data_IF_595578413957
#
_entry.id   IF_595578413957
#
_cell.length_a   1.000
_cell.length_b   1.000
_cell.length_c   1.000
_cell.angle_alpha   90.00
_cell.angle_beta   90.00
_cell.angle_gamma   90.00
#
_symmetry.space_group_name_H-M   'P 1'
#
loop_
_entity.id
_entity.type
_entity.pdbx_description
1 polymer ?
#
# COMPACT_ATOMS: atom_id res chain seq x y z
N UNK A 1 -0.61 2.46 19.33
CA UNK A 1 0.45 1.83 18.45
C UNK A 1 0.93 2.51 17.94
N UNK A 2 2.73 3.26 17.88
CA UNK A 2 3.23 3.73 16.64
C UNK A 2 4.32 3.45 16.74
N UNK A 3 4.97 2.06 15.91
CA UNK A 3 6.17 1.60 15.69
C UNK A 3 6.80 2.29 14.70
N UNK A 4 6.26 3.21 13.80
CA UNK A 4 6.68 3.93 12.51
C UNK A 4 7.72 5.18 12.36
N UNK A 5 7.74 6.06 13.61
CA UNK A 5 8.46 6.86 13.32
C UNK A 5 9.40 6.90 14.84
N UNK A 6 10.93 6.21 14.74
CA UNK A 6 11.31 6.27 15.67
C UNK A 6 12.74 7.12 15.24
N UNK A 7 13.41 8.34 15.76
CA UNK A 7 14.22 9.18 15.22
C UNK A 7 15.37 8.26 14.58
N UNK A 8 15.85 7.49 14.76
CA UNK A 8 16.29 6.21 13.45
C UNK A 8 17.10 6.07 12.50
N UNK A 9 15.79 6.07 12.04
CA UNK A 9 14.94 6.09 10.91
C UNK A 9 15.26 7.12 9.49
N UNK A 10 15.35 8.50 10.40
CA UNK A 10 15.82 9.86 9.64
C UNK A 10 17.20 10.08 9.10
N UNK A 11 18.00 9.17 10.14
CA UNK A 11 19.74 9.13 10.01
C UNK A 11 19.78 8.39 8.87
N UNK A 12 19.24 6.87 8.86
CA UNK A 12 19.65 5.99 7.97
C UNK A 12 19.49 6.26 6.15
N UNK A 13 17.92 7.06 6.05
CA UNK A 13 18.12 7.52 4.77
C UNK A 13 18.98 8.12 4.05
N UNK A 14 20.45 8.78 4.74
CA UNK A 14 21.34 9.69 4.50
C UNK A 14 22.12 8.72 3.72
N UNK A 15 22.26 7.43 4.04
CA UNK A 15 23.40 6.34 3.94
C UNK A 15 23.30 5.87 2.43
N UNK A 16 21.90 5.89 1.48
CA UNK A 16 21.56 5.09 0.73
C UNK A 16 21.29 6.02 -0.53
N UNK A 17 20.92 7.02 -0.58
CA UNK A 17 20.66 8.22 -1.51
C UNK A 17 18.94 8.05 -1.27
N UNK A 18 18.66 7.64 -0.65
CA UNK A 18 16.87 6.98 -0.60
C UNK A 18 16.17 8.53 0.12
N UNK A 19 15.49 8.91 -0.56
CA UNK A 19 14.23 10.16 -0.46
C UNK A 19 13.60 9.50 0.19
N UNK A 20 13.30 10.63 1.61
CA UNK A 20 12.03 10.10 2.60
C UNK A 20 10.96 10.92 1.82
N UNK A 21 9.92 10.29 1.83
CA UNK A 21 8.73 11.19 1.41
C UNK A 21 8.63 11.18 2.88
N UNK A 22 8.23 13.00 2.83
CA UNK A 22 7.33 13.50 3.99
C UNK A 22 5.90 12.78 4.29
N UNK A 23 5.62 12.06 5.31
CA UNK A 23 3.99 12.42 5.23
C UNK A 23 3.01 12.47 6.32
N UNK A 24 2.38 12.86 6.15
CA UNK A 24 1.63 13.20 6.73
C UNK A 24 0.76 12.59 8.10
N UNK A 25 0.77 12.68 9.36
CA UNK A 25 0.43 11.98 10.43
C UNK A 25 -0.93 11.71 10.73
N UNK A 26 -1.05 10.32 10.67
CA UNK A 26 -2.54 9.97 10.77
C UNK A 26 -3.52 9.54 9.28
N UNK A 27 -2.53 9.68 8.37
CA UNK A 27 -3.17 9.35 7.08
C UNK A 27 -2.99 7.49 6.53
N UNK A 28 -3.78 7.33 7.03
CA UNK A 28 -3.93 5.35 6.01
C UNK A 28 -4.30 5.31 5.31
N UNK A 29 -5.08 6.04 4.56
CA UNK A 29 -5.51 6.39 3.43
C UNK A 29 -4.81 7.23 2.21
N UNK A 30 -3.97 7.35 2.37
CA UNK A 30 -2.57 7.77 1.60
C UNK A 30 -1.57 6.72 1.11
N UNK A 31 -1.98 5.68 1.80
CA UNK A 31 -0.58 4.24 1.87
C UNK A 31 -0.87 3.42 0.75
N UNK A 32 0.23 3.42 -0.11
CA UNK A 32 0.30 2.36 -1.40
C UNK A 32 -0.10 1.22 -1.62
N UNK A 33 0.56 0.61 -0.49
CA UNK A 33 0.53 -0.90 0.33
C UNK A 33 -1.15 -1.47 0.47
N UNK A 34 -1.92 -0.04 1.35
CA UNK A 34 -3.34 -0.34 1.64
C UNK A 34 -4.05 -1.18 0.23
N UNK A 35 -3.56 -0.43 -0.69
CA UNK A 35 -4.80 -0.36 -1.85
C UNK A 35 -3.93 -1.89 -2.53
N UNK A 36 -2.43 -2.36 -2.41
CA UNK A 36 -2.14 -3.81 -2.86
C UNK A 36 -2.28 -4.82 -2.11
N UNK A 37 -2.70 -4.04 -0.68
CA UNK A 37 -3.23 -5.56 -0.02
C UNK A 37 -5.09 -5.50 0.07
N UNK A 38 -5.53 -4.62 -0.70
CA UNK A 38 -7.00 -5.45 -0.81
C UNK A 38 -7.09 -5.25 -2.14
N UNK A 39 -6.06 -5.63 -3.17
CA UNK A 39 -6.17 -5.50 -4.22
C UNK A 39 -5.92 -7.34 -4.19
N UNK A 40 -4.97 -7.91 -3.43
CA UNK A 40 -4.63 -9.20 -3.33
C UNK A 40 -5.46 -9.88 -2.85
N UNK A 41 -6.41 -9.44 -1.79
CA UNK A 41 -6.99 -9.99 -0.90
C UNK A 41 -8.52 -10.49 -2.04
N UNK A 42 -8.62 -9.15 -2.47
CA UNK A 42 -9.82 -9.79 -3.73
C UNK A 42 -9.50 -10.80 -4.43
N UNK A 43 -8.51 -10.77 -5.11
CA UNK A 43 -8.00 -11.98 -5.95
C UNK A 43 -7.86 -13.32 -5.56
N UNK A 44 -7.26 -13.44 -4.13
CA UNK A 44 -7.29 -14.68 -3.44
C UNK A 44 -8.84 -15.00 -2.82
N UNK A 45 -9.63 -14.24 -2.83
CA UNK A 45 -11.29 -14.47 -2.32
C UNK A 45 -12.05 -14.58 -4.28
N UNK A 46 -11.53 -14.52 -5.46
CA UNK A 46 -12.07 -14.60 -6.67
C UNK A 46 -11.59 -16.28 -7.41
N UNK A 47 -10.17 -16.67 -6.32
CA UNK A 47 -10.32 -18.01 -6.93
C UNK A 47 -10.92 -18.81 -6.67
N UNK A 48 -10.98 -19.83 -7.70
CA UNK A 48 -12.04 -21.14 -7.87
C UNK A 48 -11.23 -22.34 -8.07
N UNK A 49 -10.92 -23.74 -7.38
CA UNK A 49 -11.63 -23.36 -5.82
C UNK A 49 -10.97 -22.45 -4.87
N UNK A 50 -11.98 -21.47 -4.03
CA UNK A 50 -11.06 -21.23 -3.08
C UNK A 50 -10.26 -21.57 -2.00
N UNK A 51 -9.18 -20.98 -1.62
CA UNK A 51 -8.43 -22.32 -0.59
C UNK A 51 -8.81 -22.30 0.83
N UNK A 52 -8.89 -23.59 1.44
CA UNK A 52 -9.31 -24.06 1.99
C UNK A 52 -8.59 -24.47 3.37
N UNK A 53 -7.04 -24.27 2.93
CA UNK A 53 -5.97 -24.78 4.22
C UNK A 53 -4.89 -23.63 4.03
N UNK A 54 -4.28 -23.47 5.41
CA UNK A 54 -3.27 -22.28 5.77
C UNK A 54 -2.09 -22.77 4.48
N UNK A 55 -2.31 -24.23 4.09
CA UNK A 55 -0.88 -24.11 2.99
C UNK A 55 -1.66 -23.57 1.83
N UNK A 56 -2.69 -23.93 1.42
CA UNK A 56 -3.40 -23.91 0.20
C UNK A 56 -3.30 -22.10 -0.11
N UNK A 57 -3.71 -21.57 0.63
CA UNK A 57 -3.81 -20.30 1.03
C UNK A 57 -2.80 -19.60 0.79
N UNK A 58 -1.03 -19.93 1.77
CA UNK A 58 0.32 -19.50 1.52
C UNK A 58 0.26 -19.62 -0.10
N UNK A 59 0.49 -20.77 -0.94
CA UNK A 59 0.38 -20.76 -2.05
C UNK A 59 -0.21 -19.76 -3.26
N UNK A 60 -1.69 -19.83 -2.83
CA UNK A 60 -2.44 -18.96 -3.44
C UNK A 60 -2.35 -17.24 -3.30
N UNK A 61 -1.18 -17.12 -2.24
CA UNK A 61 -0.97 -15.68 -1.73
C UNK A 61 0.49 -15.26 -3.10
N UNK A 62 1.36 -16.20 -2.77
CA UNK A 62 2.70 -16.79 -3.78
C UNK A 62 2.61 -16.26 -5.10
N UNK A 63 1.13 -17.16 -5.94
CA UNK A 63 0.96 -17.23 -7.24
C UNK A 63 0.17 -16.01 -7.86
N UNK A 64 -0.96 -15.07 -6.94
CA UNK A 64 -1.49 -13.95 -7.05
C UNK A 64 -0.61 -12.36 -7.16
N UNK A 65 0.56 -12.65 -6.02
CA UNK A 65 1.72 -11.69 -5.85
C UNK A 65 2.46 -11.67 -7.47
N UNK A 66 2.62 -12.63 -7.53
CA UNK A 66 3.88 -12.78 -8.68
C UNK A 66 3.24 -12.23 -9.84
N UNK A 67 1.32 -12.33 -10.04
CA UNK A 67 0.76 -11.98 -11.24
C UNK A 67 0.55 -10.13 -10.94
N UNK A 68 1.00 -9.66 -10.38
CA UNK A 68 0.81 -8.22 -9.82
C UNK A 68 2.34 -7.68 -10.57
N UNK A 69 1.74 -6.95 -11.96
CA UNK A 69 2.69 -6.43 -12.81
C UNK A 69 3.02 -4.95 -12.58
N UNK A 70 4.05 -4.55 -12.63
CA UNK A 70 4.81 -3.10 -12.48
C UNK A 70 3.45 -2.06 -12.80
N UNK A 71 2.82 -2.33 -14.03
CA UNK A 71 1.96 -1.36 -14.56
C UNK A 71 0.83 -1.00 -13.09
N UNK A 72 -0.03 -2.43 -12.55
CA UNK A 72 -0.68 -2.59 -11.02
C UNK A 72 -0.47 -1.49 -10.26
N UNK A 73 0.89 -1.65 -9.97
CA UNK A 73 2.04 -1.10 -9.26
C UNK A 73 2.01 0.71 -9.55
N UNK A 74 2.25 0.81 -10.90
CA UNK A 74 2.27 2.53 -11.00
C UNK A 74 0.73 2.96 -10.85
N UNK A 75 -0.07 2.32 -10.88
CA UNK A 75 -1.79 2.45 -11.25
C UNK A 75 -2.15 2.96 -9.63
N UNK A 76 -1.57 2.01 -8.53
CA UNK A 76 -1.86 2.47 -6.98
C UNK A 76 -0.76 3.56 -6.68
N UNK A 77 0.31 3.86 -7.20
CA UNK A 77 1.31 5.16 -7.05
C UNK A 77 0.55 6.19 -7.41
N UNK A 78 0.08 6.42 -8.67
CA UNK A 78 -0.68 7.56 -9.20
C UNK A 78 -1.89 7.95 -9.00
N UNK A 79 -2.60 6.78 -7.96
CA UNK A 79 -4.32 6.91 -7.04
C UNK A 79 -4.11 7.56 -5.62
N UNK A 80 -2.79 7.48 -5.63
CA UNK A 80 -1.92 8.42 -4.38
C UNK A 80 -2.09 9.78 -4.81
N UNK A 81 -1.37 9.93 -5.71
CA UNK A 81 -0.89 11.44 -6.27
C UNK A 81 -2.27 12.43 -6.62
N UNK A 82 -3.38 11.44 -7.22
CA UNK A 82 -5.06 12.02 -7.07
C UNK A 82 -5.28 12.54 -5.99
N UNK A 83 -5.01 11.11 -5.06
CA UNK A 83 -5.66 11.48 -3.79
C UNK A 83 -4.92 12.50 -3.33
N UNK A 84 -4.09 12.84 -2.83
CA UNK A 84 -3.20 13.74 -2.16
C UNK A 84 -3.98 15.16 -3.15
N UNK A 85 -4.27 15.15 -4.55
CA UNK A 85 -4.66 16.54 -5.19
C UNK A 85 -6.47 16.89 -4.27
N UNK A 86 -6.89 15.59 -3.97
CA UNK A 86 -7.87 15.57 -3.59
C UNK A 86 -8.28 16.26 -1.64
N UNK A 87 -7.28 15.38 -1.24
CA UNK A 87 -7.10 16.22 0.31
C UNK A 87 -6.88 17.38 0.40
N UNK A 88 -6.01 18.34 -0.82
CA UNK A 88 -5.36 19.14 -0.72
C UNK A 88 -6.52 20.41 -0.82
N UNK A 89 -7.10 20.17 -1.95
CA UNK A 89 -9.17 20.33 -2.42
C UNK A 89 -9.36 20.20 -1.12
N UNK A 90 -9.62 19.72 -0.76
CA UNK A 90 -10.49 19.59 1.19
C UNK A 90 -9.64 20.25 2.15
N UNK A 91 -9.23 20.67 2.10
CA UNK A 91 -8.15 21.80 3.32
C UNK A 91 -7.21 20.76 4.18
N UNK A 92 -7.40 19.28 3.81
CA UNK A 92 -6.84 18.31 4.82
C UNK A 92 -7.81 17.65 5.25
N UNK A 93 -9.40 17.58 5.32
CA UNK A 93 -10.31 17.34 5.29
C UNK A 93 -10.63 15.37 4.91
N UNK A 94 -11.47 14.61 5.03
CA UNK A 94 -11.37 13.36 4.69
C UNK A 94 -11.94 13.71 2.85
N UNK A 95 -11.61 12.40 2.79
CA UNK A 95 -12.07 12.11 1.22
C UNK A 95 -12.73 10.70 1.39
N UNK A 96 -13.69 10.44 0.46
CA UNK A 96 -14.59 9.19 0.01
C UNK A 96 -13.03 8.28 -1.01
N UNK A 97 -12.97 6.96 -0.68
CA UNK A 97 -12.13 6.52 -1.01
C UNK A 97 -12.07 4.86 -1.00
#
# INVERSE_FOLDING_TARGET
MPSHIRASWRNSGKKNDVAILLWPAKSPDLNPIENMWSYLDNKVRDRRPQPTTLKELDVALLEEWAEITASTCVKFCLSIKDRMILVRKKHGGAINY
#
